data_IF_007456981226
#
_entry.id   IF_007456981226
#
_cell.length_a   1.000
_cell.length_b   1.000
_cell.length_c   1.000
_cell.angle_alpha   90.00
_cell.angle_beta   90.00
_cell.angle_gamma   90.00
#
_symmetry.space_group_name_H-M   'P 1'
#
loop_
_entity.id
_entity.type
_entity.pdbx_description
1 polymer ?
#
# COMPACT_ATOMS: atom_id res chain seq x y z
N UNK A 1 0.27 0.36 -18.25
CA UNK A 1 0.75 1.89 -17.72
C UNK A 1 1.31 2.68 -18.52
N UNK A 2 0.54 3.37 -19.12
CA UNK A 2 1.04 4.92 -20.03
C UNK A 2 1.91 5.54 -19.04
N UNK A 3 3.42 5.79 -19.43
CA UNK A 3 4.21 6.75 -19.11
C UNK A 3 3.66 8.06 -18.44
N UNK A 4 3.45 8.54 -17.62
CA UNK A 4 2.28 9.66 -17.13
C UNK A 4 3.88 10.49 -16.42
N UNK A 5 4.39 12.03 -16.79
CA UNK A 5 4.39 12.65 -15.93
C UNK A 5 6.00 12.50 -15.91
N UNK A 6 6.52 12.74 -14.81
CA UNK A 6 7.67 12.72 -14.09
C UNK A 6 7.45 11.96 -12.65
N UNK A 7 8.99 11.10 -12.37
CA UNK A 7 8.82 10.53 -11.02
C UNK A 7 9.62 10.93 -9.86
N UNK A 8 9.24 11.71 -8.60
CA UNK A 8 9.93 12.22 -7.99
C UNK A 8 10.73 11.12 -7.19
N UNK A 9 12.41 11.05 -7.17
CA UNK A 9 13.06 10.16 -6.84
C UNK A 9 14.04 11.04 -5.79
N UNK A 10 14.37 10.74 -4.88
CA UNK A 10 15.40 11.45 -4.20
C UNK A 10 15.98 12.77 -4.51
N UNK A 11 14.50 13.65 -4.18
CA UNK A 11 14.44 14.84 -3.92
C UNK A 11 14.77 15.44 -5.30
N UNK A 12 14.39 15.05 -6.90
CA UNK A 12 14.42 15.20 -7.94
C UNK A 12 13.09 14.84 -8.63
N UNK A 13 12.58 15.31 -9.35
CA UNK A 13 11.78 14.79 -10.57
C UNK A 13 12.66 14.38 -11.68
N UNK A 14 12.84 13.21 -12.26
CA UNK A 14 13.28 12.51 -12.97
C UNK A 14 12.24 11.65 -14.27
N UNK A 15 12.65 12.01 -15.81
CA UNK A 15 12.20 11.15 -16.60
C UNK A 15 11.55 9.62 -16.23
N UNK A 16 10.31 9.29 -16.65
CA UNK A 16 10.28 8.06 -16.31
C UNK A 16 11.28 6.96 -16.47
N UNK A 17 11.92 6.96 -18.00
CA UNK A 17 12.78 5.85 -17.80
C UNK A 17 14.14 6.20 -17.59
N UNK A 18 14.41 6.92 -16.65
CA UNK A 18 15.87 7.53 -15.83
C UNK A 18 15.68 7.21 -14.35
N UNK A 19 14.44 6.98 -13.98
CA UNK A 19 14.30 6.38 -12.20
C UNK A 19 14.79 5.03 -12.61
N UNK A 20 15.98 4.91 -12.76
CA UNK A 20 16.38 2.91 -12.20
C UNK A 20 17.24 3.29 -10.88
N UNK A 21 17.34 1.62 -10.82
CA UNK A 21 17.63 1.36 -9.61
C UNK A 21 19.12 0.17 -9.94
N UNK A 22 20.14 -0.02 -9.17
CA UNK A 22 20.79 -0.66 -9.41
C UNK A 22 20.10 -2.63 -9.46
N UNK A 23 20.76 -3.38 -10.12
CA UNK A 23 20.20 -4.84 -10.03
C UNK A 23 20.31 -5.47 -8.46
N UNK A 24 21.26 -4.50 -7.73
CA UNK A 24 22.09 -5.06 -6.45
C UNK A 24 21.45 -4.25 -5.18
N UNK A 25 20.24 -3.68 -6.12
CA UNK A 25 19.30 -3.07 -4.50
C UNK A 25 18.75 -3.71 -3.20
N UNK A 26 19.33 -3.58 -2.52
CA UNK A 26 19.12 -4.55 -1.27
C UNK A 26 17.51 -4.84 -1.52
N UNK A 27 16.55 -4.04 -1.40
CA UNK A 27 15.38 -4.14 -1.37
C UNK A 27 14.82 -5.09 -2.70
N UNK A 28 15.54 -5.67 -4.03
CA UNK A 28 15.39 -6.41 -5.02
C UNK A 28 15.68 -8.02 -4.35
N UNK A 29 16.51 -7.69 -3.31
CA UNK A 29 17.16 -9.32 -2.87
C UNK A 29 16.28 -9.88 -0.99
N UNK A 30 15.82 -8.76 -0.69
CA UNK A 30 15.45 -9.08 0.62
C UNK A 30 14.00 -8.33 0.71
N UNK A 31 13.10 -7.67 -0.08
CA UNK A 31 12.18 -7.23 0.38
C UNK A 31 12.15 -6.11 1.49
N UNK A 32 13.26 -5.45 1.87
CA UNK A 32 13.70 -4.38 2.60
C UNK A 32 12.75 -2.82 2.15
N UNK A 33 11.82 -3.26 1.86
CA UNK A 33 10.60 -2.01 1.46
C UNK A 33 9.52 -1.56 2.13
N UNK A 34 9.17 -0.26 2.14
CA UNK A 34 7.85 0.34 2.56
C UNK A 34 7.66 0.80 2.06
N UNK A 35 6.27 0.72 1.27
CA UNK A 35 5.37 1.85 0.72
C UNK A 35 4.16 2.22 0.91
N UNK A 36 3.29 3.09 0.38
CA UNK A 36 2.01 3.76 0.25
C UNK A 36 1.00 3.64 -0.44
N UNK A 37 -0.27 3.40 -0.80
CA UNK A 37 -1.26 3.21 -1.81
C UNK A 37 -1.70 4.69 -1.35
N UNK A 38 -1.71 5.84 -2.19
CA UNK A 38 -2.56 6.85 -2.17
C UNK A 38 -3.18 7.37 -3.72
N UNK A 39 -4.73 7.97 -3.39
CA UNK A 39 -5.59 8.40 -4.30
C UNK A 39 -5.74 9.56 -4.37
N UNK A 40 -5.50 10.47 -5.73
CA UNK A 40 -5.92 11.49 -5.70
C UNK A 40 -7.13 11.50 -6.65
N UNK A 41 -8.19 12.11 -6.40
CA UNK A 41 -9.85 12.41 -6.93
C UNK A 41 -10.17 13.70 -7.46
N UNK A 42 -11.08 13.68 -8.65
CA UNK A 42 -11.36 14.70 -9.12
C UNK A 42 -12.57 15.46 -8.44
N UNK A 43 -12.59 16.78 -7.94
CA UNK A 43 -13.79 17.09 -6.82
C UNK A 43 -14.34 18.20 -7.34
N UNK A 44 -15.38 18.72 -6.92
CA UNK A 44 -16.14 19.56 -7.63
C UNK A 44 -15.20 21.18 -7.32
N UNK A 45 -14.02 21.23 -6.38
CA UNK A 45 -13.13 22.08 -6.64
C UNK A 45 -11.50 21.52 -6.82
N UNK A 46 -11.35 20.40 -7.56
CA UNK A 46 -10.49 20.72 -8.21
C UNK A 46 -9.39 19.30 -7.39
N UNK A 47 -9.07 18.63 -8.22
CA UNK A 47 -7.74 17.55 -7.70
C UNK A 47 -7.72 17.99 -5.95
N UNK A 48 -7.97 16.75 -5.50
CA UNK A 48 -7.66 16.29 -3.83
C UNK A 48 -7.21 14.70 -3.77
N UNK A 49 -6.37 14.88 -2.82
CA UNK A 49 -5.49 13.69 -2.63
C UNK A 49 -5.93 13.61 -0.85
N UNK A 50 -6.86 12.44 -0.95
CA UNK A 50 -7.13 11.80 0.56
C UNK A 50 -6.27 11.14 0.70
N UNK A 51 -6.87 12.08 2.32
CA UNK A 51 -6.06 11.29 3.98
C UNK A 51 -4.38 11.66 3.33
N UNK A 52 -3.70 12.42 3.03
CA UNK A 52 -2.54 12.60 2.25
C UNK A 52 -1.63 12.28 3.98
N UNK A 53 -1.91 13.48 5.01
CA UNK A 53 -1.06 13.38 6.07
C UNK A 53 -0.91 12.16 7.11
N UNK A 54 -2.38 11.45 6.95
CA UNK A 54 -2.08 9.91 7.70
C UNK A 54 -1.46 8.85 6.85
N UNK A 55 -1.32 9.17 5.13
CA UNK A 55 -1.19 8.10 4.39
C UNK A 55 0.84 8.30 4.96
N UNK A 56 1.45 9.23 4.74
CA UNK A 56 2.62 10.35 5.23
C UNK A 56 3.10 9.79 6.15
N UNK A 57 2.25 10.05 7.35
CA UNK A 57 2.17 9.31 8.63
C UNK A 57 2.33 7.65 9.02
N UNK A 58 1.82 6.92 8.47
CA UNK A 58 1.79 5.53 8.38
C UNK A 58 3.04 5.32 7.42
N UNK A 59 3.29 5.66 6.11
CA UNK A 59 4.63 5.79 5.70
C UNK A 59 6.19 5.88 6.55
N UNK A 60 5.80 6.28 7.81
CA UNK A 60 6.78 6.86 8.57
C UNK A 60 6.88 6.06 9.54
N UNK A 61 5.81 5.29 9.77
CA UNK A 61 5.41 4.51 11.11
C UNK A 61 6.04 3.38 10.85
N UNK A 62 5.78 2.66 9.55
CA UNK A 62 6.68 1.50 8.43
C UNK A 62 7.81 1.77 8.67
N UNK A 63 8.24 2.44 8.02
CA UNK A 63 10.18 2.80 8.43
C UNK A 63 10.45 2.85 9.86
N UNK A 64 9.77 3.20 10.92
CA UNK A 64 10.59 3.01 12.20
C UNK A 64 10.48 1.50 12.07
N UNK A 65 9.38 0.69 12.03
CA UNK A 65 9.52 -0.44 12.30
C UNK A 65 10.50 -1.34 11.02
N UNK A 66 11.13 -0.97 10.05
CA UNK A 66 11.80 -1.71 9.63
C UNK A 66 13.45 -0.47 9.80
N UNK A 67 13.45 -0.12 10.90
CA UNK A 67 14.56 0.63 11.26
C UNK A 67 15.44 1.57 10.36
N UNK A 68 14.31 1.91 9.64
CA UNK A 68 14.90 2.77 8.27
C UNK A 68 14.60 4.67 8.49
N UNK A 69 16.45 4.60 8.12
CA UNK A 69 16.52 6.50 8.52
C UNK A 69 16.06 6.99 6.92
N UNK A 70 15.04 7.90 7.34
CA UNK A 70 14.19 8.54 6.69
C UNK A 70 15.27 9.78 5.94
N UNK A 71 15.82 10.16 4.94
CA UNK A 71 16.39 11.36 4.48
C UNK A 71 15.73 12.30 4.32
N UNK A 72 14.59 11.99 4.39
CA UNK A 72 13.06 13.72 3.99
C UNK A 72 12.30 13.66 5.06
N UNK A 73 12.41 14.64 5.68
CA UNK A 73 10.68 14.83 6.58
C UNK A 73 9.32 14.56 6.59
N UNK A 74 8.32 14.39 6.81
CA UNK A 74 6.92 14.22 6.34
C UNK A 74 6.93 15.43 5.40
N UNK A 75 7.06 16.45 5.57
CA UNK A 75 6.84 17.81 5.59
C UNK A 75 7.27 17.60 3.39
N UNK A 76 8.56 17.38 3.70
CA UNK A 76 8.95 17.04 2.21
C UNK A 76 8.44 15.92 1.90
N UNK A 77 7.91 15.19 2.22
CA UNK A 77 7.20 13.60 1.28
C UNK A 77 5.65 14.37 1.21
N UNK A 78 5.13 15.13 1.47
CA UNK A 78 3.56 15.56 1.19
C UNK A 78 4.02 16.30 0.10
N UNK A 79 5.19 17.03 0.11
CA UNK A 79 5.20 18.32 -0.71
C UNK A 79 5.36 17.56 -2.17
N UNK A 80 6.13 16.24 -2.30
CA UNK A 80 6.82 15.95 -3.59
C UNK A 80 6.03 15.09 -3.76
N UNK A 81 4.58 14.26 -3.19
CA UNK A 81 3.63 13.41 -3.45
C UNK A 81 2.68 14.67 -4.65
N UNK A 82 2.47 15.60 -3.79
CA UNK A 82 1.40 16.83 -4.66
C UNK A 82 2.38 17.11 -5.68
N UNK A 83 3.94 18.03 -5.93
CA UNK A 83 4.69 17.87 -6.87
C UNK A 83 4.37 16.84 -7.85
N UNK A 84 4.28 15.62 -7.66
CA UNK A 84 4.21 14.67 -8.83
C UNK A 84 2.96 14.46 -9.81
N UNK A 85 1.77 14.62 -8.49
CA UNK A 85 0.48 14.34 -9.39
C UNK A 85 0.08 15.63 -10.29
N UNK A 86 0.67 16.69 -9.55
CA UNK A 86 0.82 18.07 -10.58
C UNK A 86 1.61 18.33 -11.59
N UNK A 87 2.39 17.65 -11.66
CA UNK A 87 3.08 17.57 -12.87
C UNK A 87 2.96 16.02 -13.81
N UNK A 88 2.08 15.39 -13.01
CA UNK A 88 1.82 14.56 -13.93
C UNK A 88 0.56 15.21 -14.75
N UNK A 89 0.03 16.37 -14.56
CA UNK A 89 -1.33 16.51 -15.37
C UNK A 89 -2.53 16.06 -14.83
N UNK A 90 -2.55 15.29 -13.66
CA UNK A 90 -3.51 13.54 -13.64
C UNK A 90 -4.93 14.84 -12.59
N UNK A 91 -5.90 14.31 -13.43
CA UNK A 91 -7.06 14.82 -12.24
C UNK A 91 -7.43 13.70 -11.13
N UNK A 92 -7.46 12.77 -11.85
CA UNK A 92 -7.51 11.51 -11.33
C UNK A 92 -6.31 10.65 -10.88
N UNK A 93 -5.35 10.12 -9.75
CA UNK A 93 -4.30 9.45 -10.12
C UNK A 93 -4.27 8.36 -8.77
N UNK A 94 -3.66 7.17 -9.47
CA UNK A 94 -3.02 6.82 -7.89
C UNK A 94 -1.74 6.79 -7.63
N UNK A 95 -1.24 6.97 -6.63
CA UNK A 95 0.23 7.49 -5.95
C UNK A 95 0.55 6.36 -5.21
N UNK A 96 2.25 5.94 -5.39
CA UNK A 96 2.90 5.55 -5.00
C UNK A 96 4.29 5.92 -4.19
N UNK A 97 4.10 6.58 -3.20
CA UNK A 97 5.39 6.41 -2.65
C UNK A 97 6.06 5.02 -2.30
N UNK A 98 7.40 4.99 -2.13
CA UNK A 98 7.91 3.80 -1.89
C UNK A 98 9.31 4.28 -1.38
N UNK A 99 9.89 3.83 -0.32
CA UNK A 99 10.86 3.69 0.30
C UNK A 99 11.50 2.91 0.68
N UNK A 100 12.99 2.23 0.30
CA UNK A 100 13.57 1.09 0.41
C UNK A 100 15.29 1.21 0.52
N UNK A 101 15.92 0.43 1.04
CA UNK A 101 17.13 0.17 1.02
C UNK A 101 17.97 -0.27 0.00
N UNK A 102 18.88 0.93 -0.48
CA UNK A 102 19.37 1.16 -1.88
C UNK A 102 20.59 0.44 -2.06
N UNK A 103 20.88 0.24 -3.17
CA UNK A 103 22.51 -0.16 -3.33
C UNK A 103 23.45 0.10 -2.33
N UNK A 104 24.10 -0.86 -2.22
CA UNK A 104 25.38 -0.65 -1.48
C UNK A 104 26.06 -2.14 -0.65
N UNK A 105 25.86 -2.22 0.23
CA UNK A 105 26.63 -3.49 0.91
C UNK A 105 25.63 -4.74 0.70
N UNK A 106 25.96 -5.65 0.56
CA UNK A 106 25.41 -7.19 0.20
C UNK A 106 25.74 -8.06 1.37
N UNK A 107 24.74 -7.75 2.19
CA UNK A 107 24.34 -8.83 3.37
C UNK A 107 23.13 -8.37 3.98
N UNK A 108 22.72 -9.52 4.93
CA UNK A 108 21.16 -9.38 5.49
C UNK A 108 20.57 -8.40 6.25
N UNK A 109 21.90 -7.56 7.02
CA UNK A 109 21.62 -6.64 7.27
C UNK A 109 21.73 -5.37 6.50
N UNK A 110 20.59 -4.66 6.39
CA UNK A 110 20.66 -3.24 5.61
C UNK A 110 20.96 -2.03 5.87
N UNK A 111 21.11 -2.07 7.27
CA UNK A 111 21.20 -0.51 8.08
C UNK A 111 22.36 0.13 7.63
N UNK A 112 23.16 -0.05 6.86
CA UNK A 112 24.85 1.02 6.22
C UNK A 112 24.04 1.36 4.96
N UNK A 113 22.84 1.07 4.39
CA UNK A 113 22.62 1.32 2.86
C UNK A 113 21.71 2.64 3.18
N UNK A 114 21.35 3.45 2.23
CA UNK A 114 20.63 4.47 2.19
C UNK A 114 19.49 3.98 1.70
N UNK A 115 18.44 5.09 2.67
CA UNK A 115 17.22 4.55 2.14
C UNK A 115 16.90 5.63 1.12
N UNK A 116 16.79 4.95 0.29
CA UNK A 116 15.99 5.44 -1.38
C UNK A 116 14.53 5.98 -1.17
N UNK A 117 14.26 6.63 -1.66
CA UNK A 117 12.17 7.04 -1.20
C UNK A 117 12.32 7.42 -3.52
N UNK A 118 11.24 7.05 -3.72
CA UNK A 118 10.54 6.94 -5.20
C UNK A 118 9.16 7.93 -4.58
N UNK A 119 8.19 8.71 -5.58
CA UNK A 119 7.26 9.09 -5.74
C UNK A 119 6.73 8.94 -6.91
N UNK A 120 6.08 8.11 -7.36
CA UNK A 120 5.18 7.78 -8.64
C UNK A 120 3.74 7.69 -8.93
N UNK A 121 3.14 8.85 -9.72
CA UNK A 121 1.52 8.32 -10.11
C UNK A 121 1.49 7.87 -11.08
N UNK A 122 -0.02 7.38 -11.68
CA UNK A 122 -0.75 7.09 -13.09
C UNK A 122 -2.14 6.87 -12.81
N UNK A 123 -2.98 7.02 -13.97
CA UNK A 123 -4.24 7.37 -13.85
C UNK A 123 -4.82 6.04 -13.74
N UNK A 124 -5.70 6.45 -12.23
CA UNK A 124 -6.50 5.00 -11.94
C UNK A 124 -7.48 5.02 -12.32
N UNK A 125 -8.50 4.16 -13.23
CA UNK A 125 -9.97 4.35 -13.46
C UNK A 125 -10.68 3.43 -12.56
N UNK A 126 -11.63 3.73 -11.74
CA UNK A 126 -12.56 3.48 -11.08
C UNK A 126 -13.39 1.85 -11.94
N UNK A 127 -13.00 0.72 -11.21
CA UNK A 127 -14.04 -0.35 -12.33
C UNK A 127 -12.64 -1.54 -13.00
N UNK A 128 -11.61 -1.06 -12.72
CA UNK A 128 -10.31 -2.06 -13.35
C UNK A 128 -10.05 -3.51 -12.89
N UNK A 129 -10.53 -3.00 -11.38
CA UNK A 129 -10.47 -4.97 -10.85
C UNK A 129 -12.13 -5.06 -11.22
N UNK A 130 -12.01 -6.37 -11.29
CA UNK A 130 -13.51 -7.09 -11.02
C UNK A 130 -14.02 -7.37 -9.66
N UNK A 131 -12.94 -6.93 -8.72
CA UNK A 131 -13.21 -6.76 -7.28
C UNK A 131 -13.88 -5.46 -6.90
N UNK A 132 -13.67 -4.64 -7.90
CA UNK A 132 -14.47 -2.77 -7.92
C UNK A 132 -15.44 -2.69 -8.77
N UNK A 133 -16.86 -3.80 -9.26
CA UNK A 133 -17.58 -3.48 -9.65
C UNK A 133 -18.78 -3.40 -8.76
N UNK A 134 -19.46 -2.14 -9.43
CA UNK A 134 -21.09 -2.38 -8.41
C UNK A 134 -21.81 -3.69 -8.00
N UNK A 135 -21.61 -4.84 -8.94
CA UNK A 135 -21.99 -6.09 -8.86
C UNK A 135 -21.46 -6.82 -7.65
N UNK A 136 -19.95 -6.22 -7.22
CA UNK A 136 -19.34 -7.49 -6.07
C UNK A 136 -18.62 -7.92 -6.79
N UNK A 137 -17.32 -8.88 -6.14
CA UNK A 137 -16.45 -9.93 -6.17
C UNK A 137 -16.94 -11.20 -5.75
N UNK A 138 -16.28 -11.88 -6.59
CA UNK A 138 -16.33 -13.74 -5.75
C UNK A 138 -15.43 -13.95 -5.51
N UNK A 139 -15.28 -13.91 -3.41
CA UNK A 139 -14.25 -14.39 -3.04
C UNK A 139 -13.13 -15.52 -2.68
N UNK A 140 -12.40 -16.37 -2.46
CA UNK A 140 -11.93 -17.46 -2.07
C UNK A 140 -11.33 -17.15 -1.01
N UNK A 141 -11.79 -18.32 -0.10
CA UNK A 141 -11.11 -18.56 1.32
C UNK A 141 -9.33 -19.11 1.19
N UNK A 142 -8.45 -18.67 0.81
CA UNK A 142 -7.04 -19.13 0.33
C UNK A 142 -6.51 -19.91 1.48
N UNK A 143 -6.21 -20.94 0.77
CA UNK A 143 -4.99 -22.19 2.13
C UNK A 143 -3.76 -21.40 2.93
N UNK A 144 -3.14 -20.17 1.90
CA UNK A 144 -2.22 -19.24 2.38
C UNK A 144 -2.59 -18.57 3.81
N UNK A 145 -2.42 -18.97 4.72
CA UNK A 145 -2.01 -18.59 6.13
C UNK A 145 -1.75 -16.93 5.96
N UNK A 146 -2.09 -16.12 6.65
CA UNK A 146 -1.56 -14.47 7.00
C UNK A 146 -0.83 -14.69 7.61
N UNK A 147 0.38 -13.86 7.07
CA UNK A 147 1.68 -13.81 8.18
C UNK A 147 1.13 -13.35 9.58
N UNK A 148 1.50 -13.98 10.74
CA UNK A 148 1.69 -13.47 11.91
C UNK A 148 2.12 -12.36 12.53
N UNK A 149 2.12 -11.49 13.36
CA UNK A 149 2.43 -10.08 13.68
C UNK A 149 3.90 -10.26 14.58
N UNK A 150 4.03 -11.53 14.52
CA UNK A 150 5.39 -11.97 16.13
C UNK A 150 6.39 -12.49 14.99
N UNK A 151 5.83 -12.82 14.05
CA UNK A 151 7.29 -13.30 12.74
C UNK A 151 7.15 -12.05 11.93
N UNK A 152 6.27 -11.13 11.64
CA UNK A 152 6.29 -9.85 10.58
C UNK A 152 6.03 -8.90 10.97
N UNK A 153 6.02 -7.92 11.27
CA UNK A 153 5.50 -6.24 11.46
C UNK A 153 4.23 -6.14 10.41
N UNK A 154 3.23 -6.74 10.88
CA UNK A 154 1.64 -6.37 9.61
C UNK A 154 0.94 -5.17 9.79
N UNK A 155 2.03 -4.51 10.81
CA UNK A 155 1.07 -3.01 10.97
C UNK A 155 2.38 -1.93 10.18
N UNK A 156 3.30 -2.45 9.57
CA UNK A 156 4.28 -2.05 8.66
C UNK A 156 3.22 -1.91 7.22
N UNK A 157 3.00 -1.08 6.11
CA UNK A 157 2.95 -1.40 5.26
C UNK A 157 4.62 -1.64 4.13
N UNK A 158 4.76 -3.04 4.21
CA UNK A 158 6.02 -3.64 3.83
C UNK A 158 6.06 -4.34 2.92
N UNK A 159 6.10 -4.13 1.29
CA UNK A 159 6.35 -5.70 -0.06
C UNK A 159 7.04 -6.56 1.10
N UNK A 160 7.43 -6.81 1.91
CA UNK A 160 7.56 -8.40 1.87
C UNK A 160 6.43 -8.92 2.86
N UNK A 161 5.53 -7.94 3.46
CA UNK A 161 4.11 -8.37 3.74
C UNK A 161 3.59 -9.17 2.48
N UNK A 162 3.55 -8.38 1.29
CA UNK A 162 2.50 -8.50 0.07
C UNK A 162 2.94 -9.73 -0.94
N UNK A 163 4.59 -10.50 -0.61
CA UNK A 163 4.55 -11.76 -1.50
C UNK A 163 3.49 -12.67 -0.82
N UNK A 164 2.87 -13.06 0.41
CA UNK A 164 2.07 -13.71 1.16
C UNK A 164 0.59 -13.66 0.61
N UNK A 165 0.44 -12.34 0.20
CA UNK A 165 -0.85 -11.59 0.07
C UNK A 165 -0.89 -12.39 -1.86
N UNK A 166 0.53 -12.31 -2.43
CA UNK A 166 0.44 -12.12 -3.73
C UNK A 166 0.21 -14.02 -4.36
N UNK A 167 0.68 -14.48 -3.54
CA UNK A 167 0.78 -16.20 -3.42
C UNK A 167 -1.25 -16.36 -3.44
N UNK A 168 -1.93 -15.77 -1.81
CA UNK A 168 -3.35 -16.25 -1.65
C UNK A 168 -3.66 -15.64 -2.99
N UNK A 169 -3.64 -14.54 -3.61
CA UNK A 169 -4.51 -13.59 -4.26
C UNK A 169 -3.90 -14.22 -6.14
N UNK A 170 -3.12 -14.72 -6.31
CA UNK A 170 -2.69 -15.71 -7.76
C UNK A 170 -3.62 -17.35 -7.22
N UNK A 171 -3.56 -17.73 -6.00
CA UNK A 171 -4.44 -19.13 -6.02
C UNK A 171 -6.11 -18.60 -6.35
N UNK A 172 -6.61 -17.38 -5.51
CA UNK A 172 -7.47 -17.37 -5.76
C UNK A 172 -8.13 -17.26 -7.73
N UNK A 173 -7.30 -16.42 -8.38
CA UNK A 173 -7.44 -16.25 -9.74
C UNK A 173 -7.50 -17.17 -10.21
N UNK A 174 -6.71 -18.55 -10.28
CA UNK A 174 -6.33 -20.01 -10.76
C UNK A 174 -7.40 -20.76 -10.66
N UNK A 175 -8.12 -20.27 -9.27
CA UNK A 175 -9.48 -21.26 -9.14
C UNK A 175 -10.31 -20.19 -9.88
N UNK A 176 -10.51 -19.28 -10.60
CA UNK A 176 -11.94 -18.70 -10.87
C UNK A 176 -12.77 -17.56 -10.36
N UNK A 177 -11.99 -16.82 -8.67
CA UNK A 177 -12.55 -15.87 -8.24
C UNK A 177 -11.85 -14.91 -8.32
N UNK A 178 -12.55 -13.57 -7.63
CA UNK A 178 -12.11 -12.13 -7.90
C UNK A 178 -11.07 -11.98 -6.61
N UNK A 179 -11.06 -12.26 -5.90
CA UNK A 179 -10.14 -12.08 -4.68
C UNK A 179 -9.89 -12.90 -3.49
N UNK A 180 -8.89 -13.18 -3.01
CA UNK A 180 -8.32 -13.95 -1.99
C UNK A 180 -9.19 -13.48 -0.30
N UNK A 181 -9.86 -14.13 0.23
CA UNK A 181 -9.99 -13.86 1.89
C UNK A 181 -8.87 -15.28 2.83
N UNK A 182 -7.87 -13.50 3.44
CA UNK A 182 -7.10 -14.85 4.48
C UNK A 182 -7.73 -14.90 5.95
N UNK A 183 -6.81 -16.10 6.46
CA UNK A 183 -7.44 -16.28 7.39
C UNK A 183 -6.02 -16.50 8.03
N UNK A 184 -5.79 -15.97 9.83
CA UNK A 184 -4.91 -16.36 10.63
C UNK A 184 -4.68 -17.59 11.02
N UNK A 185 -3.66 -17.77 11.76
CA UNK A 185 -3.01 -18.97 12.46
C UNK A 185 -4.05 -19.53 13.03
N UNK A 186 -5.18 -18.97 13.77
CA UNK A 186 -6.30 -19.52 14.73
C UNK A 186 -7.49 -19.84 13.81
N UNK A 187 -7.00 -19.86 12.18
CA UNK A 187 -8.26 -19.93 11.50
C UNK A 187 -9.71 -18.89 11.21
N UNK A 188 -9.10 -17.77 12.09
CA UNK A 188 -10.35 -16.83 12.01
C UNK A 188 -9.81 -15.36 10.97
N UNK A 189 -11.03 -14.90 10.45
CA UNK A 189 -10.62 -14.08 9.27
C UNK A 189 -9.68 -12.76 9.69
N UNK A 190 -8.90 -12.74 8.66
CA UNK A 190 -7.88 -11.72 9.07
C UNK A 190 -7.76 -10.33 7.94
N UNK A 191 -8.25 -10.49 6.57
CA UNK A 191 -8.34 -9.51 5.96
C UNK A 191 -8.28 -10.35 4.35
N UNK A 192 -8.45 -9.28 3.41
CA UNK A 192 -8.71 -9.77 1.91
C UNK A 192 -6.67 -9.75 1.66
N UNK A 193 -6.62 -9.98 0.67
CA UNK A 193 -5.44 -9.96 -0.08
C UNK A 193 -4.73 -8.50 0.16
N UNK A 194 -5.42 -7.48 -0.16
CA UNK A 194 -4.68 -6.23 0.32
C UNK A 194 -5.54 -5.34 0.52
N UNK A 195 -7.45 -6.04 0.93
CA UNK A 195 -7.99 -5.06 1.30
C UNK A 195 -8.23 -5.30 2.99
N UNK A 196 -9.37 -4.61 3.64
CA UNK A 196 -9.98 -5.05 5.11
C UNK A 196 -11.58 -5.45 5.12
N UNK A 197 -11.63 -6.49 5.95
CA UNK A 197 -12.60 -6.96 5.05
C UNK A 197 -13.68 -6.79 6.25
N UNK A 198 -15.18 -6.20 5.95
CA UNK A 198 -16.18 -6.15 6.80
C UNK A 198 -17.37 -6.54 6.43
N UNK A 199 -18.17 -7.39 7.60
CA UNK A 199 -19.45 -8.19 7.64
C UNK A 199 -20.48 -7.27 8.10
N UNK A 200 -21.06 -7.25 7.19
CA UNK A 200 -22.76 -6.65 7.85
C UNK A 200 -23.94 -7.67 8.04
N UNK A 201 -24.28 -8.62 9.15
CA UNK A 201 -25.50 -9.28 9.63
C UNK A 201 -25.95 -8.34 10.57
N UNK A 202 -27.38 -8.83 10.35
CA UNK A 202 -28.68 -8.35 11.59
C UNK A 202 -28.72 -6.92 11.81
N UNK A 203 -27.95 -6.11 10.45
CA UNK A 203 -27.75 -4.37 10.36
C UNK A 203 -26.87 -3.92 11.50
N UNK A 204 -25.77 -5.19 12.10
CA UNK A 204 -24.70 -4.76 12.74
C UNK A 204 -23.30 -5.21 11.62
N UNK A 205 -22.67 -3.84 11.41
CA UNK A 205 -21.31 -3.50 11.06
C UNK A 205 -20.34 -4.61 11.94
N UNK A 206 -19.74 -5.25 11.59
CA UNK A 206 -18.40 -6.12 11.86
C UNK A 206 -17.10 -6.13 11.32
N UNK A 207 -15.62 -5.55 11.89
CA UNK A 207 -14.82 -5.87 11.08
C UNK A 207 -13.91 -6.50 11.89
N UNK A 208 -12.57 -7.02 11.02
CA UNK A 208 -11.60 -7.99 12.46
C UNK A 208 -11.13 -7.51 13.08
N UNK A 209 -10.84 -7.31 14.10
CA UNK A 209 -9.98 -6.56 14.86
C UNK A 209 -8.24 -6.26 14.47
N UNK A 210 -7.45 -5.49 14.77
CA UNK A 210 -6.29 -5.35 14.16
C UNK A 210 -5.51 -6.58 14.71
N UNK A 211 -5.50 -7.16 15.92
CA UNK A 211 -4.97 -8.25 16.27
C UNK A 211 -5.33 -9.57 15.40
N UNK A 212 -6.11 -8.99 14.64
CA UNK A 212 -6.46 -10.90 13.82
C UNK A 212 -5.44 -10.89 12.69
N UNK A 213 -4.38 -9.62 12.61
CA UNK A 213 -2.95 -9.53 11.28
C UNK A 213 -3.36 -8.64 10.20
N UNK A 214 -4.61 -7.96 10.60
CA UNK A 214 -4.60 -7.05 8.86
C UNK A 214 -4.35 -5.99 9.72
N UNK A 215 -3.91 -5.20 8.48
CA UNK A 215 -3.53 -3.65 8.00
C UNK A 215 -4.20 -2.66 9.19
N UNK A 216 -3.44 -1.83 9.44
CA UNK A 216 -4.55 -0.57 9.89
C UNK A 216 -4.63 0.47 9.04
N UNK A 217 -5.78 -0.27 8.17
CA UNK A 217 -6.12 0.66 6.56
C UNK A 217 -7.09 1.64 6.97
N UNK A 218 -6.64 3.00 6.07
CA UNK A 218 -6.62 4.33 6.40
C UNK A 218 -8.03 4.53 5.89
N UNK A 219 -9.13 3.77 4.77
CA UNK A 219 -10.31 3.38 4.04
C UNK A 219 -11.13 2.68 5.05
N UNK A 220 -10.49 1.64 6.04
CA UNK A 220 -10.99 1.35 7.14
C UNK A 220 -11.57 2.17 8.25
N UNK A 221 -10.44 2.96 8.30
CA UNK A 221 -10.29 4.06 9.75
C UNK A 221 -11.63 4.71 9.23
N UNK A 222 -11.72 5.16 8.09
CA UNK A 222 -12.89 6.16 7.25
C UNK A 222 -14.76 5.40 7.42
N UNK A 223 -14.36 4.23 7.06
CA UNK A 223 -15.86 3.50 7.26
C UNK A 223 -15.96 4.06 8.72
N UNK A 224 -15.27 3.31 9.37
CA UNK A 224 -15.13 3.10 10.54
C UNK A 224 -16.05 4.31 11.56
N UNK A 225 -15.42 6.00 10.77
CA UNK A 225 -15.92 7.04 11.40
C UNK A 225 -17.04 7.32 10.77
N UNK A 226 -17.47 6.94 9.55
CA UNK A 226 -18.69 6.62 8.80
C UNK A 226 -19.87 6.34 9.19
N UNK A 227 -19.53 5.05 10.41
CA UNK A 227 -20.72 4.27 10.42
C UNK A 227 -21.29 4.64 12.25
N UNK A 228 -19.57 5.03 13.14
CA UNK A 228 -20.35 5.87 14.55
C UNK A 228 -20.43 7.37 14.25
N UNK A 229 -20.88 7.51 12.90
CA UNK A 229 -21.37 8.89 12.29
C UNK A 229 -22.77 8.69 12.28
N UNK A 230 -23.26 7.80 11.82
CA UNK A 230 -24.51 7.66 11.64
C UNK A 230 -25.39 7.02 12.48
N UNK A 231 -25.03 5.79 13.30
CA UNK A 231 -25.69 5.48 13.83
C UNK A 231 -25.37 3.72 13.68
#
# INVERSE_FOLDING_TARGET
MIEIGKIWMNGKLVPFKDAKVHVLTHALHYSTSIFEGIRCYDTPSGSAIFRLPEHVDRLFKSAKLYSMKMQFSKKIISDAIIKTVKVGGLKEAYIRPLAYYGYGTMGLTPTTNKVDVSISCWEWKMGESKAGKFSGSKCKVSSWTKIDSRSQPMQAKAASNYANAALARMEALENGYDEAIMLNHQGKVAEGSAENIFIIKDDVIQTPPLSAGGLEGITRDSIMRIIEKNG
#
